data_IF_346232420057
#
_entry.id   IF_346232420057
#
_cell.length_a   1.000
_cell.length_b   1.000
_cell.length_c   1.000
_cell.angle_alpha   90.00
_cell.angle_beta   90.00
_cell.angle_gamma   90.00
#
_symmetry.space_group_name_H-M   'P 1'
#
loop_
_entity.id
_entity.type
_entity.pdbx_description
1 polymer ?
#
# COMPACT_ATOMS: atom_id res chain seq x y z
N UNK A 1 11.11 2.95 -7.18
CA UNK A 1 11.43 1.82 -6.17
C UNK A 1 9.88 1.52 -5.50
N UNK A 2 9.58 2.25 -4.69
CA UNK A 2 8.81 2.14 -3.52
C UNK A 2 7.36 1.55 -4.66
N UNK A 3 7.08 1.87 -5.29
CA UNK A 3 5.82 1.41 -6.66
C UNK A 3 6.07 0.18 -6.96
N UNK A 4 7.07 -0.30 -7.34
CA UNK A 4 7.77 -1.42 -8.44
C UNK A 4 7.40 -2.44 -7.01
N UNK A 5 8.21 -1.72 -5.68
CA UNK A 5 8.29 -2.90 -4.56
C UNK A 5 6.94 -2.97 -3.88
N UNK A 6 6.05 -2.67 -4.02
CA UNK A 6 4.74 -2.58 -3.68
C UNK A 6 3.70 -3.44 -4.17
N UNK A 7 4.22 -3.26 -5.73
CA UNK A 7 3.31 -4.16 -6.91
C UNK A 7 3.83 -5.35 -6.65
N UNK A 8 4.83 -5.73 -6.87
CA UNK A 8 6.00 -7.12 -6.79
C UNK A 8 5.55 -7.72 -5.54
N UNK A 9 5.59 -6.98 -4.09
CA UNK A 9 4.71 -7.53 -2.95
C UNK A 9 3.21 -7.90 -3.10
N UNK A 10 2.43 -6.91 -3.67
CA UNK A 10 0.76 -7.52 -3.86
C UNK A 10 0.80 -8.65 -4.90
N UNK A 11 1.23 -9.07 -5.48
CA UNK A 11 1.34 -9.84 -6.95
C UNK A 11 2.13 -11.19 -6.20
N UNK A 12 3.21 -11.13 -5.36
CA UNK A 12 3.79 -12.28 -4.91
C UNK A 12 2.71 -13.15 -3.77
N UNK A 13 1.97 -11.91 -2.75
CA UNK A 13 1.18 -12.23 -1.77
C UNK A 13 -0.34 -12.88 -2.19
N UNK A 14 -0.40 -13.70 -3.59
CA UNK A 14 -1.63 -13.63 -4.67
C UNK A 14 -2.65 -13.29 -4.75
N UNK A 15 -2.52 -11.47 -4.41
CA UNK A 15 -3.27 -10.86 -5.01
C UNK A 15 -3.32 -9.77 -6.29
N UNK A 16 -4.32 -9.74 -7.23
CA UNK A 16 -3.82 -9.32 -8.54
C UNK A 16 -4.26 -7.47 -7.71
N UNK A 17 -3.00 -6.68 -8.90
CA UNK A 17 -3.25 -5.33 -8.95
C UNK A 17 -4.11 -4.85 -9.97
N UNK A 18 -5.37 -4.11 -10.39
CA UNK A 18 -5.39 -3.72 -11.10
C UNK A 18 -4.69 -2.79 -11.64
N UNK A 19 -4.67 -3.01 -13.29
CA UNK A 19 -4.40 -1.82 -14.51
C UNK A 19 -4.60 -0.42 -13.64
N UNK A 20 -4.33 0.17 -12.72
CA UNK A 20 -5.22 1.88 -12.91
C UNK A 20 -4.29 2.34 -11.80
N UNK A 21 -4.26 3.92 -12.55
CA UNK A 21 -2.98 4.93 -11.91
C UNK A 21 -3.40 5.27 -10.37
N UNK A 22 -2.94 4.54 -9.43
CA UNK A 22 -3.15 4.90 -8.14
C UNK A 22 -2.39 5.86 -7.42
N UNK A 23 -2.44 6.55 -6.69
CA UNK A 23 -2.13 8.16 -6.26
C UNK A 23 -2.07 7.63 -4.49
N UNK A 24 -0.91 7.76 -4.11
CA UNK A 24 -0.63 7.98 -3.00
C UNK A 24 -0.33 8.76 -2.02
N UNK A 25 -0.82 9.75 -1.21
CA UNK A 25 -0.56 10.74 -0.46
C UNK A 25 0.58 10.61 0.37
N UNK A 26 1.78 10.92 0.58
CA UNK A 26 2.37 11.01 2.02
C UNK A 26 2.50 12.08 2.55
N UNK A 27 1.74 12.47 3.74
CA UNK A 27 1.95 13.45 4.66
C UNK A 27 2.72 13.33 5.85
N UNK A 28 2.74 14.41 6.49
CA UNK A 28 3.55 15.75 6.29
C UNK A 28 4.82 15.91 5.17
N UNK A 29 4.71 16.78 4.35
CA UNK A 29 6.14 16.88 3.32
C UNK A 29 7.77 17.30 3.72
N UNK A 30 7.41 17.92 4.95
CA UNK A 30 8.11 18.25 5.97
C UNK A 30 9.17 17.00 6.28
N UNK A 31 8.58 15.97 6.91
CA UNK A 31 9.19 15.21 6.79
C UNK A 31 9.43 14.06 5.71
N UNK A 32 11.15 13.84 5.96
CA UNK A 32 11.94 13.08 4.92
C UNK A 32 11.23 11.65 5.11
N UNK A 33 10.82 10.71 3.88
CA UNK A 33 10.30 9.34 4.26
C UNK A 33 10.95 8.89 2.95
N UNK A 34 11.95 8.06 4.02
CA UNK A 34 12.96 6.93 3.78
C UNK A 34 12.82 5.37 3.60
N UNK A 35 13.16 4.77 3.16
CA UNK A 35 13.20 3.08 3.27
C UNK A 35 11.84 2.40 2.86
N UNK A 36 11.46 1.33 3.25
CA UNK A 36 10.63 0.37 2.98
C UNK A 36 9.53 0.38 3.84
N UNK A 37 9.66 1.32 5.36
CA UNK A 37 8.93 1.18 5.99
C UNK A 37 7.29 1.31 5.62
N UNK A 38 7.19 2.09 4.47
CA UNK A 38 5.91 2.73 3.82
C UNK A 38 5.10 1.59 2.86
N UNK A 39 6.26 0.70 2.46
CA UNK A 39 5.71 -0.24 1.62
C UNK A 39 4.08 -1.11 1.70
N UNK A 40 4.82 -1.91 3.35
CA UNK A 40 3.79 -2.45 3.77
C UNK A 40 2.16 -1.84 3.80
N UNK A 41 2.21 -0.37 4.86
CA UNK A 41 1.14 0.17 4.67
C UNK A 41 0.43 0.67 3.60
N UNK A 42 1.42 1.14 2.37
CA UNK A 42 0.82 0.83 0.99
C UNK A 42 -0.10 0.29 0.53
N UNK A 43 0.60 -1.15 0.46
CA UNK A 43 -0.05 -2.33 -0.02
C UNK A 43 -1.52 -2.29 0.40
N UNK A 44 -1.33 -2.39 1.85
CA UNK A 44 -2.45 -2.86 2.58
C UNK A 44 -3.66 -2.03 2.36
N UNK A 45 -3.39 -0.67 2.35
CA UNK A 45 -4.44 0.20 1.90
C UNK A 45 -4.78 -0.02 0.53
N UNK A 46 -4.33 -0.52 -0.45
CA UNK A 46 -4.35 -0.92 -2.10
C UNK A 46 -5.19 -1.70 -1.68
N UNK A 47 -4.91 -2.83 -1.09
CA UNK A 47 -5.55 -3.93 -1.25
C UNK A 47 -7.23 -3.89 -0.84
N UNK A 48 -7.18 -3.02 0.49
CA UNK A 48 -8.74 -2.94 1.16
C UNK A 48 -9.25 -1.71 0.40
N UNK A 49 -8.62 -1.20 -0.59
CA UNK A 49 -9.50 -0.11 -2.00
C UNK A 49 -10.23 -1.05 -2.84
N UNK A 50 -9.28 -2.45 -2.83
CA UNK A 50 -9.60 -3.09 -3.83
C UNK A 50 -11.06 -4.48 -3.81
N UNK A 51 -10.98 -3.73 -2.23
CA UNK A 51 -12.02 -4.95 -1.70
C UNK A 51 -11.74 -6.56 -1.18
N UNK A 52 -10.08 -6.26 -1.30
CA UNK A 52 -9.38 -7.71 -0.76
C UNK A 52 -9.52 -7.95 0.50
N UNK A 53 -9.12 -7.14 1.14
CA UNK A 53 -9.16 -6.83 2.65
C UNK A 53 -10.12 -6.15 3.08
N UNK A 54 -11.27 -6.61 4.38
CA UNK A 54 -11.62 -5.70 5.20
C UNK A 54 -11.47 -5.07 5.79
N UNK A 55 -11.92 -3.41 5.68
CA UNK A 55 -11.34 -2.22 6.89
C UNK A 55 -11.41 -2.48 7.88
N UNK A 56 -12.68 -3.07 8.46
CA UNK A 56 -12.89 -3.12 10.02
C UNK A 56 -11.03 -4.21 10.71
N UNK A 57 -10.96 -5.14 9.43
CA UNK A 57 -9.81 -5.76 10.69
C UNK A 57 -8.50 -4.91 10.66
N UNK A 58 -8.28 -3.62 10.59
CA UNK A 58 -7.22 -2.95 9.84
C UNK A 58 -7.18 -1.63 11.41
N UNK A 59 -8.48 -1.55 12.23
CA UNK A 59 -8.79 -0.56 12.82
C UNK A 59 -8.02 0.00 13.94
N UNK A 60 -7.08 -1.06 14.20
CA UNK A 60 -6.24 -1.15 15.65
C UNK A 60 -4.67 -1.21 14.94
N UNK A 61 -4.23 -1.37 14.13
CA UNK A 61 -3.16 -1.72 13.22
C UNK A 61 -2.51 -0.12 12.54
N UNK A 62 -3.14 0.48 12.01
CA UNK A 62 -2.68 1.31 11.52
C UNK A 62 -2.76 2.93 12.19
#
# INVERSE_FOLDING_TARGET
>A
EAKERVRTAIKNSGYDMQSRKIVVNLSPADIKKEGSFFDLPIAIGILACSGNIDKNSMKDTI
#
